data_IF_614101805943
#
_entry.id   IF_614101805943
#
_cell.length_a   1.000
_cell.length_b   1.000
_cell.length_c   1.000
_cell.angle_alpha   90.00
_cell.angle_beta   90.00
_cell.angle_gamma   90.00
#
_symmetry.space_group_name_H-M   'P 1'
#
loop_
_entity.id
_entity.type
_entity.pdbx_description
1 polymer ?
#
# COMPACT_ATOMS: atom_id res chain seq x y z
N UNK A 1 18.87 -44.56 -20.69
CA UNK A 1 17.39 -44.13 -19.59
C UNK A 1 17.67 -42.15 -19.48
N UNK A 2 17.22 -41.27 -20.60
CA UNK A 2 16.99 -40.70 -20.41
C UNK A 2 16.23 -39.56 -19.85
N UNK A 3 16.17 -38.90 -18.64
CA UNK A 3 15.40 -38.02 -18.17
C UNK A 3 14.81 -36.74 -19.21
N UNK A 4 13.80 -37.02 -19.40
CA UNK A 4 12.82 -35.97 -20.08
C UNK A 4 12.67 -34.95 -19.30
N UNK A 5 14.07 -33.78 -19.44
CA UNK A 5 13.64 -32.39 -19.02
C UNK A 5 12.34 -31.20 -19.55
N UNK A 6 10.98 -32.08 -19.74
CA UNK A 6 9.93 -31.81 -20.22
C UNK A 6 8.92 -31.40 -19.01
N UNK A 7 9.17 -30.31 -18.02
CA UNK A 7 7.90 -29.96 -17.37
C UNK A 7 8.35 -28.16 -16.71
N UNK A 8 9.11 -27.74 -17.41
CA UNK A 8 9.24 -26.06 -17.29
C UNK A 8 8.99 -25.47 -18.62
N UNK A 9 7.81 -25.57 -19.10
CA UNK A 9 6.98 -24.33 -19.62
C UNK A 9 5.21 -24.34 -19.64
N UNK A 10 4.50 -23.44 -18.85
CA UNK A 10 3.54 -22.96 -18.78
C UNK A 10 3.33 -21.69 -18.01
N UNK A 11 3.45 -20.34 -19.23
CA UNK A 11 3.60 -19.00 -19.26
C UNK A 11 5.21 -18.92 -18.39
N UNK A 12 5.68 -18.38 -19.85
CA UNK A 12 6.69 -17.16 -19.82
C UNK A 12 5.82 -15.88 -19.92
N UNK A 13 6.11 -14.65 -18.83
CA UNK A 13 5.62 -13.87 -18.72
C UNK A 13 5.73 -12.87 -20.12
N UNK A 14 4.75 -13.02 -20.76
CA UNK A 14 5.30 -12.39 -22.03
C UNK A 14 4.46 -10.80 -22.14
N UNK A 15 4.23 -9.73 -20.90
CA UNK A 15 4.21 -8.93 -20.74
C UNK A 15 5.57 -8.11 -20.25
N UNK A 16 5.68 -6.90 -20.62
CA UNK A 16 6.75 -6.27 -20.65
C UNK A 16 6.79 -5.67 -18.65
N UNK A 17 7.69 -6.00 -17.72
CA UNK A 17 7.66 -5.99 -16.59
C UNK A 17 8.03 -4.78 -16.00
N UNK A 18 7.64 -4.28 -15.54
CA UNK A 18 7.37 -2.53 -15.44
C UNK A 18 8.93 -2.25 -13.65
N UNK A 19 10.08 -2.96 -14.35
CA UNK A 19 10.75 -2.29 -12.95
C UNK A 19 11.45 -1.20 -12.71
N UNK A 20 10.99 0.14 -13.09
CA UNK A 20 11.05 1.63 -12.98
C UNK A 20 9.71 1.21 -11.73
N UNK A 21 8.66 0.84 -11.57
CA UNK A 21 7.29 0.85 -10.71
C UNK A 21 7.98 -0.34 -9.54
N UNK A 22 8.92 -0.99 -9.49
CA UNK A 22 9.36 -1.63 -8.63
C UNK A 22 10.43 -1.29 -7.67
N UNK A 23 11.11 -0.51 -8.38
CA UNK A 23 12.17 0.92 -7.87
C UNK A 23 11.45 1.64 -7.46
N UNK A 24 10.63 2.27 -7.56
CA UNK A 24 9.31 3.31 -6.88
C UNK A 24 8.80 3.23 -5.82
N UNK A 25 8.41 1.38 -5.92
CA UNK A 25 7.88 0.86 -4.35
C UNK A 25 9.55 1.22 -3.31
N UNK A 26 10.13 0.42 -4.12
CA UNK A 26 11.54 0.94 -3.04
C UNK A 26 11.74 2.26 -2.47
N UNK A 27 11.67 3.14 -3.62
CA UNK A 27 11.62 4.21 -3.05
C UNK A 27 10.95 4.94 -1.58
N UNK A 28 9.62 4.50 -2.46
CA UNK A 28 8.77 4.73 -1.11
C UNK A 28 8.74 3.98 0.26
N UNK A 29 9.03 2.82 0.24
CA UNK A 29 9.08 2.01 1.27
C UNK A 29 10.24 2.71 2.19
N UNK A 30 10.97 3.59 1.79
CA UNK A 30 12.50 3.55 2.49
C UNK A 30 12.06 5.16 3.09
N UNK A 31 11.37 5.58 1.96
CA UNK A 31 10.80 7.02 2.37
C UNK A 31 9.46 6.43 3.80
N UNK A 32 8.90 5.40 3.91
CA UNK A 32 7.79 5.30 5.00
C UNK A 32 8.84 4.91 6.45
N UNK A 33 10.09 4.16 6.50
CA UNK A 33 10.48 4.18 7.24
C UNK A 33 11.48 4.94 7.56
N UNK A 34 12.04 6.63 7.30
CA UNK A 34 12.72 7.26 7.53
C UNK A 34 11.38 8.28 7.94
N UNK A 35 10.45 8.26 7.58
CA UNK A 35 8.95 8.97 7.98
C UNK A 35 9.00 8.33 9.76
N UNK A 36 8.77 7.14 10.06
CA UNK A 36 8.66 6.24 10.81
C UNK A 36 9.94 6.71 12.16
N UNK A 37 11.25 6.78 11.40
CA UNK A 37 12.16 6.93 12.23
C UNK A 37 12.12 7.91 12.88
N UNK A 38 11.91 9.06 12.49
CA UNK A 38 11.53 10.62 12.45
C UNK A 38 10.36 11.40 12.99
N UNK A 39 9.27 10.50 13.10
CA UNK A 39 8.04 10.50 14.01
C UNK A 39 8.87 9.83 15.49
N UNK A 40 9.13 9.81 15.51
CA UNK A 40 9.56 9.16 17.21
C UNK A 40 10.25 10.27 17.99
N UNK A 41 10.87 11.67 17.07
CA UNK A 41 11.20 12.81 17.61
C UNK A 41 10.49 13.76 17.54
N UNK A 42 9.23 13.53 17.36
CA UNK A 42 8.62 14.74 17.15
C UNK A 42 7.72 15.22 18.46
N UNK A 43 7.66 14.26 19.54
CA UNK A 43 6.79 14.23 20.57
C UNK A 43 5.05 14.56 20.18
N UNK A 44 4.65 13.94 19.09
CA UNK A 44 3.38 14.31 18.37
C UNK A 44 3.19 15.12 17.81
N UNK A 45 3.91 16.44 17.40
CA UNK A 45 3.62 17.05 16.91
C UNK A 45 4.55 17.10 15.39
N UNK A 46 2.72 16.78 14.41
CA UNK A 46 2.96 16.87 13.13
C UNK A 46 3.48 17.97 12.15
N UNK A 47 3.86 18.94 13.05
CA UNK A 47 4.45 20.40 12.34
C UNK A 47 5.95 20.01 12.47
N UNK A 48 6.47 19.43 13.85
CA UNK A 48 8.14 19.29 13.66
C UNK A 48 8.70 18.23 12.67
N UNK A 49 7.50 17.29 12.03
CA UNK A 49 8.06 15.98 11.01
C UNK A 49 8.38 16.72 9.81
N UNK A 50 10.01 16.12 9.74
CA UNK A 50 10.98 16.64 8.73
C UNK A 50 10.42 15.93 7.15
N UNK A 51 9.76 14.60 7.32
CA UNK A 51 8.97 14.38 6.26
C UNK A 51 7.58 14.02 6.32
N UNK A 52 6.69 14.78 6.44
CA UNK A 52 5.35 15.03 6.64
C UNK A 52 4.61 14.13 5.97
N UNK A 53 4.89 13.86 5.18
CA UNK A 53 3.59 13.13 4.34
C UNK A 53 3.84 11.76 3.98
N UNK A 54 4.86 11.21 4.71
CA UNK A 54 5.64 9.39 4.16
C UNK A 54 4.10 8.58 4.77
N UNK A 55 3.12 8.97 5.09
CA UNK A 55 1.98 7.96 5.40
C UNK A 55 1.58 7.62 4.21
N UNK A 56 1.45 8.85 2.74
CA UNK A 56 0.68 8.64 1.49
C UNK A 56 1.50 7.62 0.84
N UNK A 57 2.31 7.34 1.48
CA UNK A 57 3.04 6.23 0.22
C UNK A 57 2.35 4.71 0.48
N UNK A 58 1.61 4.85 1.32
CA UNK A 58 0.57 3.02 1.24
C UNK A 58 -0.38 3.80 0.43
N UNK A 59 -1.43 4.89 -0.01
CA UNK A 59 -1.63 5.66 -0.94
C UNK A 59 -1.43 5.03 -2.30
N UNK A 60 -0.02 5.34 -2.50
CA UNK A 60 0.47 5.13 -3.79
C UNK A 60 0.95 3.74 -4.02
N UNK A 61 0.81 2.58 -3.10
CA UNK A 61 1.00 1.47 -3.14
C UNK A 61 0.06 0.85 -3.08
N UNK A 62 -1.20 1.31 -3.08
CA UNK A 62 -2.76 1.14 -3.37
C UNK A 62 -2.92 0.94 -4.58
N UNK A 63 -2.62 2.63 -5.18
CA UNK A 63 -2.55 3.11 -6.69
C UNK A 63 -1.56 2.14 -7.71
N UNK A 64 -0.04 1.61 -7.23
CA UNK A 64 0.23 0.72 -7.95
C UNK A 64 -0.30 -1.03 -8.03
N UNK A 65 -0.66 -0.82 -6.75
CA UNK A 65 -1.47 -2.42 -6.84
C UNK A 65 -2.68 -2.52 -7.86
N UNK A 66 -3.32 -1.64 -7.91
CA UNK A 66 -4.74 -1.39 -8.97
C UNK A 66 -4.17 -1.43 -10.37
N UNK A 67 -3.03 -0.74 -10.43
CA UNK A 67 -2.30 -0.36 -11.93
C UNK A 67 -1.65 -1.89 -12.53
N UNK A 68 -1.03 -2.49 -11.03
CA UNK A 68 -0.20 -3.80 -11.73
C UNK A 68 -1.20 -5.00 -12.03
N UNK A 69 -2.41 -4.95 -11.00
CA UNK A 69 -3.23 -6.19 -10.95
C UNK A 69 -4.27 -6.20 -12.55
N UNK A 70 -4.85 -4.71 -13.14
CA UNK A 70 -5.02 -4.88 -14.56
C UNK A 70 -4.24 -4.96 -15.43
N UNK A 71 -3.30 -4.55 -15.51
CA UNK A 71 -2.02 -4.57 -16.52
C UNK A 71 -1.55 -6.29 -16.20
N UNK A 72 -1.56 -6.84 -15.71
CA UNK A 72 -0.95 -8.54 -15.33
C UNK A 72 -1.92 -9.20 -15.88
N UNK A 73 -3.27 -8.75 -15.32
CA UNK A 73 -4.43 -9.91 -15.30
C UNK A 73 -5.78 -9.80 -16.32
N UNK A 74 -6.24 -8.81 -16.67
CA UNK A 74 -7.15 -8.36 -17.47
C UNK A 74 -7.55 -9.15 -18.84
N UNK A 75 -6.78 -9.01 -19.37
CA UNK A 75 -6.43 -10.26 -20.55
C UNK A 75 -6.31 -11.76 -20.28
N UNK A 76 -5.93 -11.98 -19.20
CA UNK A 76 -5.96 -13.54 -18.46
C UNK A 76 -6.37 -14.35 -17.97
N UNK A 77 -7.91 -13.74 -17.96
CA UNK A 77 -8.85 -14.47 -17.16
C UNK A 77 -9.63 -15.83 -18.66
N UNK A 78 -9.20 -15.80 -19.42
CA UNK A 78 -9.90 -16.64 -20.52
C UNK A 78 -9.01 -17.74 -20.15
N UNK A 79 -7.34 -17.69 -19.90
CA UNK A 79 -7.12 -19.13 -19.68
C UNK A 79 -6.56 -18.76 -18.21
N UNK A 80 -7.22 -18.77 -16.77
CA UNK A 80 -6.91 -18.60 -15.84
C UNK A 80 -8.01 -18.80 -15.21
N UNK A 81 -8.04 -19.72 -14.04
CA UNK A 81 -9.16 -19.85 -13.01
C UNK A 81 -9.45 -18.65 -11.91
N UNK A 82 -9.64 -18.61 -11.46
CA UNK A 82 -10.26 -17.69 -9.92
C UNK A 82 -9.01 -18.37 -9.10
N UNK A 83 -9.15 -19.43 -8.91
CA UNK A 83 -8.39 -20.24 -8.29
C UNK A 83 -7.00 -20.32 -8.19
N UNK A 84 -6.68 -20.18 -9.31
CA UNK A 84 -5.80 -19.85 -9.63
C UNK A 84 -5.12 -18.34 -9.90
N UNK A 85 -5.87 -17.29 -9.93
CA UNK A 85 -5.34 -15.99 -9.59
C UNK A 85 -5.34 -16.03 -8.36
N UNK A 86 -6.21 -16.40 -6.77
CA UNK A 86 -5.88 -16.29 -5.96
C UNK A 86 -4.51 -17.15 -5.30
N UNK A 87 -4.33 -18.33 -5.79
CA UNK A 87 -3.04 -18.91 -5.37
C UNK A 87 -1.75 -18.34 -6.05
N UNK A 88 -1.89 -17.86 -6.67
CA UNK A 88 -0.88 -16.12 -7.08
C UNK A 88 -0.69 -15.34 -6.20
N UNK A 89 -1.66 -14.71 -6.15
CA UNK A 89 -1.72 -13.78 -4.79
C UNK A 89 -1.16 -14.00 -3.91
N UNK A 90 -1.71 -15.39 -3.46
CA UNK A 90 -1.35 -16.00 -1.44
C UNK A 90 0.17 -16.29 -2.23
N UNK A 91 0.86 -17.07 -3.02
CA UNK A 91 2.30 -16.98 -3.08
C UNK A 91 3.30 -15.88 -3.06
N UNK A 92 3.03 -14.91 -3.95
CA UNK A 92 3.33 -13.51 -3.69
C UNK A 92 3.47 -12.92 -2.62
N UNK A 93 2.31 -12.60 -1.49
CA UNK A 93 2.16 -11.97 -0.29
C UNK A 93 2.62 -13.00 0.70
N UNK A 94 2.14 -13.85 0.91
CA UNK A 94 1.86 -14.63 1.98
C UNK A 94 3.34 -15.04 2.52
N UNK A 95 4.12 -15.53 1.51
CA UNK A 95 5.67 -15.72 2.43
C UNK A 95 6.64 -14.75 3.18
N UNK A 96 5.92 -13.35 2.80
CA UNK A 96 6.08 -11.71 3.34
C UNK A 96 5.60 -12.07 4.82
N UNK A 97 4.56 -11.72 4.89
CA UNK A 97 3.65 -12.03 5.96
C UNK A 97 4.00 -13.10 7.02
N UNK A 98 4.57 -13.88 6.62
CA UNK A 98 4.53 -15.04 8.07
C UNK A 98 6.38 -14.65 8.28
N UNK A 99 7.14 -14.39 7.49
CA UNK A 99 8.15 -13.81 7.55
C UNK A 99 8.25 -12.47 8.55
N UNK A 100 7.26 -11.64 8.70
CA UNK A 100 7.00 -10.48 9.36
C UNK A 100 6.47 -10.71 10.35
N UNK A 101 5.84 -11.72 10.84
CA UNK A 101 5.23 -12.02 12.40
C UNK A 101 6.10 -12.74 12.99
N UNK A 102 7.42 -13.50 12.35
CA UNK A 102 7.68 -14.52 12.93
C UNK A 102 9.24 -13.29 13.45
N UNK A 103 9.23 -12.25 12.38
CA UNK A 103 10.19 -11.50 13.57
C UNK A 103 9.58 -10.26 13.84
N UNK A 104 8.48 -9.70 14.08
CA UNK A 104 7.66 -9.16 14.92
C UNK A 104 7.29 -10.04 16.24
N UNK A 105 7.12 -11.46 16.39
CA UNK A 105 7.51 -12.21 17.38
C UNK A 105 8.28 -12.57 18.07
N UNK A 106 9.75 -12.69 17.51
CA UNK A 106 10.82 -12.57 17.95
C UNK A 106 11.45 -10.97 18.38
N UNK A 107 10.81 -10.06 17.83
CA UNK A 107 11.56 -8.92 18.33
C UNK A 107 10.36 -8.19 19.74
N UNK A 108 9.40 -9.18 19.84
CA UNK A 108 8.29 -8.20 20.34
C UNK A 108 8.52 -7.57 22.02
N UNK A 109 9.03 -7.86 22.71
CA UNK A 109 9.50 -7.72 24.22
C UNK A 109 10.71 -6.51 24.27
N UNK A 110 10.64 -6.38 23.49
CA UNK A 110 12.05 -5.47 22.29
C UNK A 110 11.76 -3.84 22.04
N UNK A 111 10.53 -4.01 21.89
CA UNK A 111 9.47 -2.60 21.73
C UNK A 111 8.88 -2.19 22.46
N UNK A 112 9.35 -2.52 24.35
CA UNK A 112 8.59 -2.00 25.35
C UNK A 112 8.97 -0.13 25.60
N UNK A 113 8.24 0.22 25.73
CA UNK A 113 8.29 1.96 25.81
C UNK A 113 6.85 2.31 26.47
N UNK A 114 6.93 3.39 26.75
CA UNK A 114 6.08 4.52 26.82
C UNK A 114 4.56 4.16 26.30
N UNK A 115 4.57 4.04 25.02
CA UNK A 115 3.51 3.95 23.45
C UNK A 115 3.20 2.89 23.78
N UNK A 116 3.45 1.47 23.90
CA UNK A 116 3.25 0.29 24.38
C UNK A 116 2.73 -0.31 25.77
N UNK A 117 2.24 0.16 26.68
CA UNK A 117 2.01 0.12 27.76
C UNK A 117 1.59 -1.41 28.25
N UNK A 118 1.48 -2.30 27.12
CA UNK A 118 0.89 -3.79 27.62
C UNK A 118 1.80 -4.99 27.50
N UNK A 119 2.87 -4.39 26.45
CA UNK A 119 3.79 -5.30 26.14
C UNK A 119 4.24 -6.16 27.40
N UNK A 120 4.59 -5.46 28.36
CA UNK A 120 5.30 -5.95 29.72
C UNK A 120 4.80 -6.82 30.28
N UNK A 121 3.44 -6.94 29.81
CA UNK A 121 2.15 -7.60 30.98
C UNK A 121 1.88 -8.63 30.02
N UNK A 122 2.25 -9.21 28.44
CA UNK A 122 1.65 -10.36 27.88
C UNK A 122 2.46 -11.49 28.16
N UNK A 123 1.42 -12.64 28.57
CA UNK A 123 1.88 -13.68 28.61
C UNK A 123 2.27 -14.49 27.22
N UNK A 124 3.42 -15.31 27.13
CA UNK A 124 3.96 -15.99 25.78
C UNK A 124 3.25 -16.55 25.24
N UNK A 125 1.67 -17.24 25.45
CA UNK A 125 0.77 -18.26 25.08
C UNK A 125 -0.29 -17.00 24.01
N UNK A 126 -0.17 -15.99 24.72
CA UNK A 126 -1.28 -14.68 24.01
C UNK A 126 -0.52 -14.40 22.66
N UNK A 127 1.19 -14.11 22.75
CA UNK A 127 1.88 -13.93 22.00
C UNK A 127 1.70 -14.80 20.48
N UNK A 128 2.05 -16.19 20.82
CA UNK A 128 1.92 -17.08 20.12
C UNK A 128 0.75 -17.29 19.54
N UNK A 129 -0.40 -16.83 20.14
CA UNK A 129 -1.92 -16.79 19.41
C UNK A 129 -2.02 -16.13 18.55
N UNK A 130 -1.50 -14.85 18.99
CA UNK A 130 -2.13 -13.39 17.79
C UNK A 130 -0.80 -13.66 16.89
N UNK A 131 0.30 -14.54 16.73
CA UNK A 131 1.05 -14.48 15.78
C UNK A 131 0.78 -15.70 14.64
N UNK A 132 -0.30 -16.59 15.53
CA UNK A 132 -0.59 -18.01 14.86
C UNK A 132 -2.08 -17.44 13.69
N UNK A 133 -2.89 -16.26 15.01
CA UNK A 133 -3.80 -15.37 13.78
C UNK A 133 -3.27 -14.33 12.74
N UNK A 134 -1.90 -14.06 13.17
CA UNK A 134 -1.40 -13.55 12.05
C UNK A 134 -0.74 -13.78 11.20
N UNK A 135 -0.38 -14.85 11.18
CA UNK A 135 0.06 -15.79 9.42
C UNK A 135 -0.92 -15.58 8.73
N UNK A 136 -2.31 -15.89 9.12
CA UNK A 136 -3.72 -16.02 8.30
C UNK A 136 -3.97 -14.49 7.98
N UNK A 137 -3.14 -13.50 8.32
CA UNK A 137 -3.60 -11.82 7.96
C UNK A 137 -5.29 -11.53 9.01
N UNK A 138 -6.09 -12.57 9.17
CA UNK A 138 -7.19 -12.07 9.68
C UNK A 138 -6.62 -11.00 11.06
N UNK A 139 -7.70 -10.30 10.74
CA UNK A 139 -7.66 -8.99 12.02
C UNK A 139 -7.87 -9.36 13.17
N UNK A 140 -7.28 -9.17 14.28
CA UNK A 140 -7.31 -9.33 15.92
C UNK A 140 -8.55 -7.75 16.50
N UNK A 141 -9.58 -8.37 17.05
CA UNK A 141 -10.29 -7.39 17.83
C UNK A 141 -9.35 -6.42 19.13
N UNK A 142 -9.47 -5.29 19.47
CA UNK A 142 -9.02 -4.70 20.51
C UNK A 142 -8.74 -5.17 21.87
N UNK A 143 -9.39 -6.39 22.25
CA UNK A 143 -9.32 -7.38 23.47
C UNK A 143 -8.01 -8.21 23.01
N UNK A 144 -7.56 -8.63 21.78
CA UNK A 144 -6.44 -9.39 21.75
C UNK A 144 -5.43 -8.31 20.95
N UNK A 145 -5.21 -6.82 21.45
CA UNK A 145 -4.16 -6.01 21.28
C UNK A 145 -3.34 -6.22 21.99
N UNK A 146 -2.07 -7.13 21.65
CA UNK A 146 -1.08 -7.12 23.03
C UNK A 146 -0.18 -5.97 22.91
N UNK A 147 0.01 -4.70 22.19
CA UNK A 147 0.76 -3.73 22.07
C UNK A 147 0.23 -2.51 22.92
N UNK A 148 -1.29 -2.32 22.92
CA UNK A 148 -1.61 -1.63 23.60
C UNK A 148 -2.00 0.04 22.38
N UNK A 149 -2.12 -0.37 21.68
CA UNK A 149 -2.17 0.44 20.16
C UNK A 149 -3.46 0.37 19.42
N UNK A 150 -4.35 -0.20 19.69
CA UNK A 150 -5.53 -0.53 19.07
C UNK A 150 -5.47 -1.26 17.85
N UNK A 151 -4.43 -1.91 17.01
CA UNK A 151 -4.04 -2.38 15.84
C UNK A 151 -4.86 -3.41 15.54
N UNK A 152 -5.33 -4.03 14.28
CA UNK A 152 -5.62 -5.42 14.15
C UNK A 152 -4.57 -6.39 13.70
N UNK A 153 -3.51 -6.20 14.06
CA UNK A 153 -2.61 -6.54 13.63
C UNK A 153 -1.24 -5.59 14.32
N UNK A 154 -1.37 -6.75 15.81
CA UNK A 154 -0.17 -5.78 16.67
C UNK A 154 1.30 -6.45 17.22
N UNK A 155 1.82 -7.37 15.59
CA UNK A 155 2.96 -7.76 15.63
C UNK A 155 3.54 -7.66 14.64
N UNK A 156 2.54 -6.85 13.46
CA UNK A 156 2.89 -6.14 12.48
C UNK A 156 2.65 -5.18 11.85
N UNK A 157 2.27 -3.95 12.75
CA UNK A 157 1.60 -2.61 12.63
C UNK A 157 1.34 -2.45 11.71
N UNK A 158 1.96 -2.45 10.29
CA UNK A 158 2.13 -1.92 9.18
C UNK A 158 1.27 -2.81 8.56
N UNK A 159 1.16 -4.07 8.76
CA UNK A 159 0.42 -4.96 8.02
C UNK A 159 -1.17 -5.18 7.78
N UNK A 160 -1.90 -3.82 8.41
CA UNK A 160 -3.14 -2.93 7.67
C UNK A 160 -3.28 -3.44 6.81
N UNK A 161 -2.37 -2.92 5.84
CA UNK A 161 -2.43 -2.06 4.53
C UNK A 161 -2.24 -3.55 3.30
N UNK A 162 -1.51 -5.00 3.44
CA UNK A 162 -2.19 -6.09 3.31
C UNK A 162 -3.37 -6.67 3.22
N UNK A 163 -3.97 -5.97 4.68
CA UNK A 163 -5.07 -6.78 4.92
C UNK A 163 -5.83 -6.28 3.94
N UNK A 164 -6.24 -4.66 3.67
CA UNK A 164 -7.06 -4.30 2.52
C UNK A 164 -7.01 -4.45 1.49
N UNK A 165 -5.08 -4.84 1.04
CA UNK A 165 -4.88 -5.39 -0.86
C UNK A 165 -5.27 -6.95 -0.84
N UNK A 166 -5.58 -7.40 -0.07
CA UNK A 166 -6.39 -8.65 -0.14
C UNK A 166 -7.93 -8.70 -0.86
N UNK A 167 -8.49 -7.53 0.53
CA UNK A 167 -9.85 -7.20 0.17
C UNK A 167 -9.83 -6.92 -1.39
N UNK A 168 -9.15 -5.72 -1.98
CA UNK A 168 -8.99 -4.97 -3.12
C UNK A 168 -8.76 -6.35 -4.52
N UNK A 169 -7.80 -7.45 -3.91
CA UNK A 169 -7.81 -8.48 -4.76
C UNK A 169 -8.87 -9.34 -5.11
N UNK A 170 -9.96 -10.05 -3.74
CA UNK A 170 -10.89 -10.30 -3.91
C UNK A 170 -11.73 -9.22 -4.29
N UNK A 171 -12.21 -7.62 -4.61
CA UNK A 171 -13.10 -7.45 -5.28
C UNK A 171 -12.89 -7.31 -6.61
N UNK A 172 -11.25 -7.13 -6.86
CA UNK A 172 -11.13 -6.69 -8.07
C UNK A 172 -11.45 -8.21 -8.95
N UNK A 173 -11.14 -9.42 -8.11
CA UNK A 173 -11.18 -11.16 -9.29
C UNK A 173 -12.84 -11.35 -9.39
N UNK A 174 -13.37 -11.05 -8.34
CA UNK A 174 -15.13 -11.07 -8.42
C UNK A 174 -15.94 -10.00 -9.31
N UNK A 175 -15.49 -8.72 -8.86
CA UNK A 175 -16.58 -7.46 -9.43
C UNK A 175 -15.69 -6.54 -10.57
N UNK A 176 -14.76 -6.02 -10.04
CA UNK A 176 -13.99 -4.57 -10.52
C UNK A 176 -13.54 -5.15 -11.67
N UNK A 177 -12.70 -6.33 -12.48
CA UNK A 177 -12.39 -7.02 -13.51
C UNK A 177 -13.26 -6.12 -14.77
N UNK A 178 -14.85 -6.81 -14.18
CA UNK A 178 -15.57 -7.09 -14.88
C UNK A 178 -16.75 -6.13 -15.66
N UNK A 179 -16.52 -4.77 -14.85
CA UNK A 179 -16.51 -3.21 -15.09
C UNK A 179 -16.33 -2.38 -16.03
N UNK A 180 -17.06 -1.88 -17.16
CA UNK A 180 -16.88 -0.97 -18.13
C UNK A 180 -15.78 0.35 -17.50
N UNK A 181 -15.16 0.59 -18.08
CA UNK A 181 -14.46 1.93 -17.93
C UNK A 181 -15.17 2.89 -17.77
N UNK A 182 -16.31 3.10 -18.05
CA UNK A 182 -17.13 4.03 -17.82
C UNK A 182 -17.70 3.86 -16.34
N UNK A 183 -18.18 3.16 -15.95
CA UNK A 183 -18.69 2.32 -14.04
C UNK A 183 -17.50 2.73 -13.30
N UNK A 184 -16.46 2.13 -13.59
CA UNK A 184 -14.95 2.38 -13.13
C UNK A 184 -14.68 3.56 -13.06
N UNK A 185 -14.73 4.83 -13.95
CA UNK A 185 -14.66 6.20 -13.70
C UNK A 185 -15.45 6.92 -12.73
N UNK A 186 -16.65 6.46 -12.81
CA UNK A 186 -17.57 6.67 -12.32
C UNK A 186 -17.31 6.60 -10.86
N UNK A 187 -16.82 5.23 -10.52
CA UNK A 187 -16.24 4.79 -8.85
C UNK A 187 -15.22 5.10 -8.60
N UNK A 188 -13.98 6.08 -9.50
CA UNK A 188 -13.07 6.80 -9.15
C UNK A 188 -13.42 7.68 -8.92
N UNK A 189 -14.59 8.82 -9.59
CA UNK A 189 -14.68 10.70 -9.23
C UNK A 189 -15.58 10.06 -7.35
N UNK A 190 -16.28 9.01 -7.40
CA UNK A 190 -17.30 9.01 -5.94
C UNK A 190 -15.84 8.64 -5.16
N UNK A 191 -14.96 7.42 -5.16
CA UNK A 191 -14.01 7.70 -4.36
C UNK A 191 -13.19 8.64 -3.98
N UNK A 192 -12.98 9.63 -5.24
CA UNK A 192 -11.71 10.82 -5.26
C UNK A 192 -13.07 11.78 -4.19
N UNK A 193 -13.68 11.97 -4.24
CA UNK A 193 -14.93 12.81 -3.30
C UNK A 193 -15.16 12.40 -2.07
N UNK A 194 -14.76 11.06 -1.60
CA UNK A 194 -14.90 10.62 -0.40
C UNK A 194 -13.65 11.02 0.12
N UNK A 195 -12.51 10.58 -0.24
CA UNK A 195 -11.54 10.88 -0.04
C UNK A 195 -10.83 12.32 0.06
N UNK A 196 -11.18 13.39 -0.66
CA UNK A 196 -10.89 14.38 -0.86
C UNK A 196 -11.56 15.19 0.74
N UNK A 197 -13.36 14.84 0.91
CA UNK A 197 -13.71 14.80 1.81
C UNK A 197 -13.43 14.84 3.42
N UNK A 198 -12.89 13.19 3.54
CA UNK A 198 -12.07 12.16 4.48
C UNK A 198 -11.15 14.01 5.01
N UNK A 199 -9.86 13.52 4.21
CA UNK A 199 -8.67 14.58 4.08
C UNK A 199 -9.06 16.14 4.46
N UNK A 200 -10.08 16.62 4.56
CA UNK A 200 -9.81 17.75 4.30
C UNK A 200 -11.33 18.35 5.36
N UNK A 201 -11.99 17.24 5.68
CA UNK A 201 -12.56 17.01 7.07
C UNK A 201 -12.16 16.79 8.66
N UNK A 202 -10.78 15.90 8.17
CA UNK A 202 -10.08 15.21 9.48
C UNK A 202 -10.23 16.27 10.13
N UNK A 203 -10.35 16.18 11.42
CA UNK A 203 -9.77 16.66 12.72
C UNK A 203 -8.30 16.88 12.83
N UNK A 204 -7.71 16.00 12.59
CA UNK A 204 -5.95 15.93 12.69
C UNK A 204 -5.78 16.85 10.75
N UNK A 205 -6.70 16.95 9.80
CA UNK A 205 -6.02 17.85 8.68
C UNK A 205 -5.12 16.83 7.85
N UNK A 206 -5.59 15.11 8.02
CA UNK A 206 -4.20 14.74 7.65
C UNK A 206 -5.12 13.05 7.33
N UNK A 207 -5.13 11.96 7.07
CA UNK A 207 -5.76 11.08 5.96
C UNK A 207 -5.04 9.34 6.94
N UNK A 208 -4.04 10.06 7.87
CA UNK A 208 -3.77 8.69 9.05
C UNK A 208 -4.73 7.93 9.73
N UNK A 209 -4.83 6.57 9.10
CA UNK A 209 -5.68 5.90 10.05
C UNK A 209 -5.61 4.40 9.21
N UNK A 210 -6.37 3.62 9.25
CA UNK A 210 -6.85 2.39 8.99
C UNK A 210 -6.45 0.76 9.46
N UNK A 211 -5.69 1.48 10.85
CA UNK A 211 -5.30 -0.08 11.29
C UNK A 211 -6.17 -0.54 12.47
N UNK A 212 -7.20 -0.24 12.72
CA UNK A 212 -7.72 -1.09 13.98
C UNK A 212 -9.80 -1.26 13.40
N UNK A 213 -9.63 -2.23 14.28
CA UNK A 213 -11.54 -2.51 13.80
C UNK A 213 -12.18 -1.96 14.17
N UNK A 214 -12.74 -0.71 13.98
CA UNK A 214 -13.87 -0.12 14.40
C UNK A 214 -14.25 0.94 13.09
N UNK A 215 -15.39 1.12 13.15
CA UNK A 215 -15.76 2.11 12.29
C UNK A 215 -14.94 3.34 12.13
N UNK A 216 -14.57 4.40 12.32
CA UNK A 216 -13.96 5.46 11.90
C UNK A 216 -12.41 4.97 11.50
N UNK A 217 -11.87 3.83 12.04
CA UNK A 217 -10.88 3.26 11.24
C UNK A 217 -11.08 2.21 10.29
N UNK A 218 -11.82 1.92 9.90
CA UNK A 218 -12.44 0.82 8.90
C UNK A 218 -13.15 1.86 7.95
N UNK A 219 -13.73 3.08 8.08
CA UNK A 219 -13.76 3.90 7.00
C UNK A 219 -13.10 4.48 6.33
N UNK A 220 -11.48 5.13 7.07
CA UNK A 220 -10.20 6.06 6.70
C UNK A 220 -9.61 4.63 5.77
N UNK A 221 -9.36 3.29 6.26
CA UNK A 221 -8.97 2.04 5.73
C UNK A 221 -9.06 1.95 3.97
N UNK A 222 -10.84 2.07 4.54
CA UNK A 222 -11.50 1.94 2.83
C UNK A 222 -11.51 2.84 2.05
N UNK A 223 -11.28 3.89 2.93
CA UNK A 223 -11.05 5.17 1.84
C UNK A 223 -10.02 5.69 1.13
N UNK A 224 -8.97 5.07 1.80
CA UNK A 224 -8.10 5.08 1.41
C UNK A 224 -6.97 4.53 0.58
N UNK A 225 -7.78 2.95 0.60
CA UNK A 225 -7.71 1.76 -0.28
C UNK A 225 -8.62 1.92 -1.79
N UNK A 226 -9.84 2.35 -1.57
CA UNK A 226 -10.71 2.65 -2.59
C UNK A 226 -10.33 3.59 -4.06
N UNK A 227 -9.81 4.52 -3.34
CA UNK A 227 -9.53 5.53 -4.76
C UNK A 227 -8.31 5.18 -5.50
N UNK A 228 -7.28 5.42 -4.84
CA UNK A 228 -5.53 4.81 -5.52
C UNK A 228 -6.01 3.35 -6.25
N UNK A 229 -6.43 2.55 -5.90
CA UNK A 229 -6.80 1.26 -6.05
C UNK A 229 -7.44 1.23 -7.52
N UNK A 230 -8.56 1.60 -7.41
CA UNK A 230 -9.36 2.20 -8.58
C UNK A 230 -9.04 2.94 -9.36
N UNK A 231 -8.12 3.88 -9.16
CA UNK A 231 -7.63 5.05 -10.31
C UNK A 231 -6.43 4.07 -10.67
N UNK A 232 -5.80 3.56 -10.12
CA UNK A 232 -4.42 2.59 -10.65
C UNK A 232 -5.40 1.38 -11.60
N UNK A 233 -6.25 0.64 -11.27
CA UNK A 233 -6.66 0.09 -12.51
C UNK A 233 -7.48 0.72 -13.35
N UNK A 234 -7.76 1.72 -13.40
CA UNK A 234 -8.90 2.45 -14.48
C UNK A 234 -7.35 2.60 -15.78
N UNK A 235 -6.51 3.41 -14.65
CA UNK A 235 -4.90 3.99 -15.23
C UNK A 235 -4.43 2.66 -16.61
N UNK A 236 -4.38 1.60 -15.82
CA UNK A 236 -3.93 0.48 -16.51
C UNK A 236 -4.98 0.09 -17.92
N UNK A 237 -6.27 0.34 -17.84
CA UNK A 237 -7.14 0.09 -18.97
C UNK A 237 -7.31 1.34 -19.98
N UNK A 238 -7.07 2.42 -19.36
CA UNK A 238 -7.14 3.70 -20.64
C UNK A 238 -5.64 4.63 -20.68
N UNK A 239 -4.84 3.98 -20.59
CA UNK A 239 -3.35 5.09 -20.53
C UNK A 239 -2.40 3.71 -21.34
N UNK A 240 -2.29 4.25 -22.43
CA UNK A 240 -0.68 4.03 -22.89
C UNK A 240 0.51 4.42 -22.90
N UNK A 241 1.30 3.58 -21.88
CA UNK A 241 2.22 3.89 -21.63
C UNK A 241 3.25 5.06 -22.42
N UNK A 242 3.69 6.35 -22.59
CA UNK A 242 4.36 6.30 -24.21
C UNK A 242 6.38 6.23 -23.63
N UNK A 243 7.05 7.09 -23.85
CA UNK A 243 8.71 7.11 -24.19
C UNK A 243 8.89 8.21 -23.08
N UNK A 244 9.49 8.28 -21.75
CA UNK A 244 10.15 8.87 -21.13
C UNK A 244 11.59 8.96 -20.74
N UNK A 245 12.22 9.95 -21.06
CA UNK A 245 13.74 9.44 -20.66
C UNK A 245 13.48 9.76 -19.21
N UNK A 246 15.01 9.28 -18.86
CA UNK A 246 15.21 9.35 -16.92
C UNK A 246 13.59 9.23 -16.14
N UNK A 247 12.89 8.54 -16.41
CA UNK A 247 11.26 8.16 -15.93
C UNK A 247 11.59 7.68 -14.86
N UNK A 248 12.79 7.44 -14.40
CA UNK A 248 12.93 6.72 -12.65
C UNK A 248 13.25 7.72 -12.10
N UNK A 249 14.18 8.63 -12.46
CA UNK A 249 14.63 9.94 -11.99
C UNK A 249 13.42 11.10 -11.64
N UNK A 250 12.80 11.40 -12.75
CA UNK A 250 12.13 12.36 -12.93
C UNK A 250 10.78 11.75 -11.28
N UNK A 251 10.63 10.36 -11.37
CA UNK A 251 9.34 9.84 -11.06
C UNK A 251 9.78 9.80 -9.36
N UNK A 252 11.02 9.19 -9.43
CA UNK A 252 11.69 9.58 -7.80
C UNK A 252 11.67 10.62 -7.23
N UNK A 253 12.12 11.67 -7.91
CA UNK A 253 12.14 13.25 -7.44
C UNK A 253 10.70 13.71 -6.94
N UNK A 254 10.05 13.83 -8.42
CA UNK A 254 8.44 13.96 -7.91
C UNK A 254 7.93 13.14 -6.87
N UNK A 255 7.88 12.16 -6.54
CA UNK A 255 7.39 10.84 -5.36
C UNK A 255 8.17 11.90 -4.07
N UNK A 256 9.38 11.59 -3.97
CA UNK A 256 10.36 12.27 -2.52
C UNK A 256 9.56 13.43 -2.09
N UNK A 257 9.54 15.06 -3.07
CA UNK A 257 9.10 16.21 -3.06
C UNK A 257 7.72 15.63 -1.88
N UNK A 258 6.63 15.55 -2.79
CA UNK A 258 5.15 15.09 -2.62
C UNK A 258 5.35 14.35 -1.04
N UNK A 259 6.24 13.75 -0.89
CA UNK A 259 6.06 12.80 0.23
C UNK A 259 7.13 13.03 1.81
N UNK A 260 8.07 14.39 1.48
CA UNK A 260 8.83 15.27 1.92
C UNK A 260 8.36 16.84 2.33
N UNK A 261 7.32 17.05 1.75
CA UNK A 261 6.97 18.85 1.61
C UNK A 261 6.40 18.67 3.47
N UNK A 262 7.04 20.11 3.79
CA UNK A 262 6.22 20.08 5.34
C UNK A 262 4.90 20.40 5.68
N UNK A 263 4.33 20.09 6.34
CA UNK A 263 3.20 20.57 7.32
C UNK A 263 2.45 21.43 6.37
N UNK A 264 1.34 21.75 5.42
CA UNK A 264 0.97 22.43 5.00
C UNK A 264 -0.06 23.19 6.01
N UNK A 265 -0.08 24.65 6.01
CA UNK A 265 -0.83 25.30 6.82
C UNK A 265 -0.89 24.89 8.15
N UNK A 266 0.04 24.50 9.11
CA UNK A 266 0.63 24.98 10.02
C UNK A 266 -0.39 23.78 11.43
N UNK A 267 -0.96 24.34 12.45
CA UNK A 267 -1.68 23.80 13.46
C UNK A 267 -3.06 24.50 13.59
N UNK A 268 -3.04 25.44 12.61
CA UNK A 268 -4.60 26.48 12.96
C UNK A 268 -5.15 26.13 11.30
N UNK A 269 -4.78 25.86 10.15
CA UNK A 269 -5.22 25.29 8.89
C UNK A 269 -5.09 24.06 8.36
N UNK A 270 -5.35 22.91 9.24
CA UNK A 270 -5.31 21.77 9.19
C UNK A 270 -6.11 21.19 7.78
N UNK A 271 -7.09 21.93 7.20
CA UNK A 271 -7.50 21.46 5.92
C UNK A 271 -6.70 21.41 4.86
N UNK A 272 -5.70 22.32 5.04
CA UNK A 272 -5.08 23.05 4.47
C UNK A 272 -3.83 21.55 3.63
N UNK A 273 -3.41 20.93 4.80
CA UNK A 273 -3.00 19.96 4.42
C UNK A 273 -3.81 18.54 3.94
N UNK A 274 -4.76 18.71 4.51
CA UNK A 274 -5.64 17.57 4.06
C UNK A 274 -6.22 17.70 2.59
N UNK A 275 -6.21 18.91 1.90
CA UNK A 275 -6.35 19.34 0.91
C UNK A 275 -5.33 19.25 0.08
N UNK A 276 -3.83 19.28 0.32
CA UNK A 276 -2.36 19.03 -0.14
C UNK A 276 -2.50 17.32 -0.25
N UNK A 277 -2.79 16.46 0.88
CA UNK A 277 -2.59 14.62 0.79
C UNK A 277 -3.56 14.36 -0.23
N UNK A 278 -5.06 15.22 -0.39
CA UNK A 278 -5.97 14.70 -1.33
C UNK A 278 -5.57 14.77 -2.69
N UNK A 279 -5.06 15.89 -2.76
CA UNK A 279 -4.46 16.19 -4.45
C UNK A 279 -3.34 15.89 -4.74
N UNK A 280 -2.14 15.53 -3.80
CA UNK A 280 -1.46 14.85 -4.40
C UNK A 280 -1.99 13.17 -4.81
N UNK A 281 -2.68 12.72 -3.80
CA UNK A 281 -2.58 11.06 -3.86
C UNK A 281 -3.76 11.30 -5.63
N UNK A 282 -4.58 12.29 -5.44
CA UNK A 282 -5.70 12.37 -7.00
C UNK A 282 -5.42 12.52 -8.21
N UNK A 283 -4.10 13.80 -7.96
CA UNK A 283 -3.40 14.02 -8.84
C UNK A 283 -2.01 13.59 -9.60
N UNK A 284 -1.00 13.51 -8.46
CA UNK A 284 0.72 13.55 -8.78
C UNK A 284 0.97 11.79 -8.60
N UNK A 285 0.21 11.20 -7.74
CA UNK A 285 0.45 9.64 -7.75
C UNK A 285 0.05 9.34 -9.17
N UNK A 286 -1.32 9.09 -9.84
CA UNK A 286 -1.32 8.86 -11.14
C UNK A 286 -0.08 9.12 -12.13
N UNK A 287 0.23 10.25 -11.89
CA UNK A 287 1.41 11.13 -12.94
C UNK A 287 2.67 10.65 -12.59
N UNK A 288 2.68 10.48 -11.77
CA UNK A 288 3.97 9.58 -10.90
C UNK A 288 4.49 8.11 -11.57
N UNK A 289 2.95 7.77 -11.63
CA UNK A 289 2.44 6.19 -11.76
C UNK A 289 3.33 6.12 -13.63
N UNK A 290 2.34 7.09 -14.09
CA UNK A 290 2.18 7.21 -15.46
C UNK A 290 3.92 7.46 -16.16
N UNK A 291 4.43 8.38 -15.65
CA UNK A 291 6.07 8.76 -15.79
C UNK A 291 7.26 6.95 -15.75
N UNK A 292 7.00 6.27 -14.71
CA UNK A 292 7.82 5.21 -14.38
C UNK A 292 7.07 3.98 -15.28
N UNK A 293 5.49 4.10 -15.79
CA UNK A 293 5.44 2.93 -16.81
C UNK A 293 5.81 3.19 -18.24
N UNK A 294 6.04 4.85 -18.53
CA UNK A 294 6.57 5.03 -19.45
C UNK A 294 8.06 5.33 -19.71
N UNK A 295 9.12 4.77 -18.66
CA UNK A 295 10.57 4.60 -18.79
C UNK A 295 10.52 3.28 -19.21
N UNK A 296 11.96 3.21 -20.15
CA UNK A 296 12.68 2.00 -20.72
C UNK A 296 14.13 2.24 -19.24
N UNK A 297 14.43 1.32 -18.76
CA UNK A 297 15.93 0.60 -18.26
C UNK A 297 16.90 0.28 -19.27
N UNK A 298 17.47 1.51 -20.13
CA UNK A 298 18.81 1.21 -20.87
C UNK A 298 19.93 0.02 -20.10
N UNK A 299 19.72 -0.78 -20.29
CA UNK A 299 20.51 -2.11 -20.04
C UNK A 299 22.22 -1.10 -19.86
N UNK A 300 22.72 -0.72 -18.66
CA UNK A 300 24.13 -0.58 -18.84
C UNK A 300 24.78 -1.40 -18.85
N UNK A 301 25.71 -2.29 -19.75
CA UNK A 301 26.83 -2.22 -19.66
C UNK A 301 26.88 -3.71 -20.95
N UNK A 302 27.05 -3.02 -22.12
CA UNK A 302 27.68 -3.54 -23.29
C UNK A 302 29.27 -3.14 -23.08
N UNK A 303 30.24 -3.52 -21.90
CA UNK A 303 31.19 -3.56 -22.87
C UNK A 303 31.69 -4.73 -23.73
#
# INVERSE_FOLDING_TARGET
MSIDSTSISAYADSKKHYQILDALRGVAAVTVVIFHLLETFTGGDHTKQIINHGYMAVDFFFLLSGFVIGYAYDDRWNKMSLGGFFKRRLIRLHPMIVMAMLIGAITFYFQDCQYFNNIAGVPVWKLLLVMLIGFTLLPVPSSLDIRGWTEMHPLVGPAWTLFFEYIANILYALILRRLPNAILAILVFIAGAALIHLAVTSPQGDIIGGWAIDPTQLRIGFTRLLYPFLAGLLLSRIVKPGKINNAFLLSSILLLIVLAIPRVGGHERLWMNGLYDSLSIVLIFPIVVYIGASGEIKDGISS
#
